data_IF_673161219168
#
_entry.id   IF_673161219168
#
_cell.length_a   1.000
_cell.length_b   1.000
_cell.length_c   1.000
_cell.angle_alpha   90.00
_cell.angle_beta   90.00
_cell.angle_gamma   90.00
#
_symmetry.space_group_name_H-M   'P 1'
#
loop_
_entity.id
_entity.type
_entity.pdbx_description
1 polymer ?
#
# COMPACT_ATOMS: atom_id res chain seq x y z
N UNK A 1 23.08 10.09 -4.83
CA UNK A 1 22.02 10.24 -3.95
C UNK A 1 22.16 8.52 -3.36
N UNK A 2 22.23 8.56 -2.06
CA UNK A 2 21.90 7.46 -1.59
C UNK A 2 20.26 6.26 -2.41
N UNK A 3 20.95 5.12 -2.75
CA UNK A 3 19.31 4.49 -3.01
C UNK A 3 18.55 4.49 -2.09
N UNK A 4 17.23 4.79 -2.63
CA UNK A 4 16.03 4.48 -1.51
C UNK A 4 15.84 3.11 -1.20
N UNK A 5 15.27 2.55 -0.37
CA UNK A 5 14.94 1.41 0.07
C UNK A 5 13.08 1.13 -0.21
N UNK A 6 12.95 0.03 -0.77
CA UNK A 6 11.49 -0.44 -0.86
C UNK A 6 10.72 -0.44 0.61
N UNK A 7 9.68 -0.06 0.65
CA UNK A 7 8.78 0.25 2.23
C UNK A 7 8.84 -1.17 2.76
N UNK A 8 8.79 -1.87 2.28
CA UNK A 8 8.95 -3.46 3.28
C UNK A 8 10.20 -3.77 3.63
N UNK A 9 11.54 -3.26 3.23
CA UNK A 9 13.10 -3.17 3.38
C UNK A 9 13.01 -4.35 4.35
N UNK A 10 12.69 -3.35 5.88
CA UNK A 10 12.92 -4.24 7.01
C UNK A 10 12.03 -5.38 7.40
N UNK A 11 10.95 -5.53 6.64
CA UNK A 11 10.17 -7.30 6.85
C UNK A 11 10.42 -8.27 5.85
N UNK A 12 11.73 -7.81 4.90
CA UNK A 12 12.25 -8.54 4.18
C UNK A 12 13.41 -9.23 4.51
N UNK A 13 14.30 -8.11 5.41
CA UNK A 13 15.38 -8.56 5.87
C UNK A 13 15.27 -9.46 7.33
N UNK A 14 14.13 -9.26 7.73
CA UNK A 14 13.37 -10.14 8.96
C UNK A 14 12.91 -11.14 8.75
N UNK A 15 12.55 -11.36 7.59
CA UNK A 15 12.07 -12.75 7.11
C UNK A 15 10.61 -13.07 8.00
N UNK A 16 10.27 -11.48 8.15
CA UNK A 16 8.63 -11.54 9.10
C UNK A 16 7.79 -11.78 8.06
N UNK A 17 6.33 -12.20 8.64
CA UNK A 17 5.61 -12.57 8.01
C UNK A 17 4.40 -13.24 8.39
N UNK A 18 3.26 -14.26 7.47
CA UNK A 18 3.52 -13.79 5.66
C UNK A 18 3.42 -12.84 5.25
N UNK A 19 2.43 -11.76 5.50
CA UNK A 19 1.77 -10.51 4.92
C UNK A 19 2.67 -9.53 5.43
N UNK A 20 3.06 -8.40 4.32
CA UNK A 20 3.49 -7.09 4.69
C UNK A 20 2.58 -5.80 4.47
N UNK A 21 2.37 -4.94 5.59
CA UNK A 21 1.80 -3.97 5.40
C UNK A 21 2.08 -2.39 5.63
N UNK A 22 2.40 -1.39 4.64
CA UNK A 22 2.66 -0.31 4.85
C UNK A 22 0.94 0.61 5.23
N UNK A 23 1.11 1.27 6.07
CA UNK A 23 -0.36 1.69 6.75
C UNK A 23 0.01 3.27 7.03
N UNK A 24 -0.71 4.57 6.05
CA UNK A 24 -0.66 5.82 6.41
C UNK A 24 -2.28 6.06 6.95
N UNK A 25 -1.71 7.27 8.00
CA UNK A 25 -2.93 7.80 7.94
C UNK A 25 -2.55 9.19 7.96
N UNK A 26 -3.77 10.11 7.37
CA UNK A 26 -3.79 11.60 6.43
C UNK A 26 -4.52 12.18 7.71
N UNK A 27 -4.33 14.04 7.55
CA UNK A 27 -5.50 14.29 8.58
C UNK A 27 -6.66 14.46 7.62
N UNK A 28 -7.68 14.84 8.46
CA UNK A 28 -8.84 15.52 8.12
C UNK A 28 -8.91 16.62 6.92
N UNK A 29 -8.29 17.73 6.55
CA UNK A 29 -7.73 18.45 5.50
C UNK A 29 -7.59 17.42 4.19
N UNK A 30 -6.95 16.51 4.38
CA UNK A 30 -6.59 16.05 3.16
C UNK A 30 -7.93 15.00 2.74
N UNK A 31 -8.78 14.46 3.30
CA UNK A 31 -9.83 13.50 3.23
C UNK A 31 -10.29 13.51 1.30
N UNK A 32 -10.54 15.01 0.99
CA UNK A 32 -10.94 15.37 -0.21
C UNK A 32 -9.74 14.94 -1.27
N UNK A 33 -8.68 15.27 -1.06
CA UNK A 33 -7.37 15.37 -1.94
C UNK A 33 -6.87 13.99 -2.23
N UNK A 34 -6.57 13.44 -0.90
CA UNK A 34 -5.87 11.93 -0.86
C UNK A 34 -6.37 11.19 -1.93
N UNK A 35 -7.62 10.90 -2.52
CA UNK A 35 -8.01 9.95 -3.79
C UNK A 35 -8.37 10.94 -5.01
N UNK A 36 -8.10 11.87 -4.96
CA UNK A 36 -7.70 12.90 -6.14
C UNK A 36 -6.58 13.05 -6.75
N UNK A 37 -6.07 12.94 -5.66
CA UNK A 37 -4.33 12.87 -6.16
C UNK A 37 -3.91 11.73 -6.76
N UNK A 38 -4.19 10.35 -5.84
CA UNK A 38 -3.96 9.15 -6.04
C UNK A 38 -4.35 8.59 -7.26
N UNK A 39 -5.73 9.28 -8.00
CA UNK A 39 -5.98 8.94 -9.23
C UNK A 39 -5.04 9.48 -10.69
N UNK A 40 -4.35 10.56 -10.16
CA UNK A 40 -3.89 11.50 -10.94
C UNK A 40 -2.47 10.76 -11.13
N UNK A 41 -1.75 10.04 -9.86
CA UNK A 41 -0.63 9.71 -10.07
C UNK A 41 -0.91 8.08 -10.98
N UNK A 42 0.58 7.93 -11.61
CA UNK A 42 0.93 6.39 -12.36
C UNK A 42 1.19 5.56 -11.80
N UNK A 43 0.53 4.64 -11.33
CA UNK A 43 1.09 3.31 -10.84
C UNK A 43 1.17 2.41 -12.02
N UNK A 44 2.77 2.01 -12.25
CA UNK A 44 3.11 1.13 -13.16
C UNK A 44 2.33 -0.04 -13.00
N UNK A 45 2.27 -1.24 -13.81
CA UNK A 45 1.96 -2.39 -12.98
C UNK A 45 1.02 -2.37 -12.15
N UNK A 46 -0.15 -1.73 -12.06
CA UNK A 46 -1.18 -1.83 -11.12
C UNK A 46 -2.54 -1.40 -12.01
N UNK A 47 -3.77 -1.96 -11.89
CA UNK A 47 -5.04 -1.57 -12.86
C UNK A 47 -5.76 -1.22 -11.10
N UNK A 48 -6.69 -0.08 -11.51
CA UNK A 48 -7.37 0.32 -10.22
C UNK A 48 -8.35 -0.45 -10.84
N UNK A 49 -9.30 -0.93 -9.88
CA UNK A 49 -10.71 -1.65 -9.63
C UNK A 49 -11.26 -1.40 -9.02
N UNK A 50 -12.87 -0.89 -9.57
CA UNK A 50 -13.96 -0.26 -9.24
C UNK A 50 -14.45 -1.25 -8.87
N UNK A 51 -14.94 -1.15 -7.77
CA UNK A 51 -16.04 -1.49 -6.20
C UNK A 51 -17.16 -1.20 -6.45
N UNK A 52 -18.46 -1.70 -6.73
CA UNK A 52 -19.70 -0.86 -6.85
C UNK A 52 -19.86 -0.86 -5.47
N UNK A 53 -20.70 0.48 -5.27
CA UNK A 53 -20.74 1.25 -3.77
C UNK A 53 -19.67 1.86 -2.93
N UNK A 54 -18.29 1.10 -3.48
CA UNK A 54 -17.04 1.38 -2.05
C UNK A 54 -16.76 2.72 -2.12
N UNK A 55 -16.47 3.06 -1.07
CA UNK A 55 -15.90 4.40 -1.03
C UNK A 55 -14.49 4.25 -0.67
N UNK A 56 -14.08 3.19 -0.70
CA UNK A 56 -12.55 2.76 -1.01
C UNK A 56 -12.18 2.42 -2.75
N UNK A 57 -11.05 2.85 -2.58
CA UNK A 57 -10.33 2.87 -3.89
C UNK A 57 -9.02 1.86 -4.15
N UNK A 58 -9.30 0.84 -5.04
CA UNK A 58 -7.83 -0.48 -4.57
C UNK A 58 -7.45 0.04 -5.78
N UNK A 59 -6.14 -0.58 -6.25
CA UNK A 59 -5.53 -0.96 -7.04
C UNK A 59 -4.70 -2.36 -6.79
N UNK A 60 -4.62 -3.14 -7.94
CA UNK A 60 -4.10 -4.49 -7.58
C UNK A 60 -3.34 -4.75 -8.93
N UNK A 61 -2.32 -5.32 -8.76
CA UNK A 61 -0.98 -5.75 -9.99
C UNK A 61 -1.82 -6.67 -10.91
N UNK A 62 -0.99 -5.83 -11.92
CA UNK A 62 -2.08 -6.31 -13.26
C UNK A 62 -2.12 -7.84 -13.58
N UNK A 63 -1.42 -8.45 -13.16
CA UNK A 63 -1.43 -9.62 -13.02
C UNK A 63 -2.50 -10.99 -13.00
N UNK A 64 -3.02 -9.89 -11.77
CA UNK A 64 -4.15 -10.64 -10.73
C UNK A 64 -5.22 -9.92 -10.97
N UNK A 65 -5.57 -8.65 -12.26
CA UNK A 65 -6.77 -8.05 -12.11
C UNK A 65 -8.86 -9.09 -12.27
N UNK A 66 -7.69 -9.99 -13.20
CA UNK A 66 -9.06 -10.86 -13.73
C UNK A 66 -9.41 -11.43 -12.44
N UNK A 67 -8.47 -12.16 -11.92
CA UNK A 67 -8.58 -13.33 -10.64
C UNK A 67 -9.38 -12.54 -9.67
N UNK A 68 -9.50 -10.72 -9.40
CA UNK A 68 -9.28 -10.07 -8.62
C UNK A 68 -11.06 -9.61 -8.40
N UNK A 69 -11.49 -9.15 -9.48
CA UNK A 69 -12.70 -9.19 -10.19
C UNK A 69 -13.75 -10.36 -10.28
N UNK A 70 -12.82 -11.39 -10.71
CA UNK A 70 -14.03 -12.50 -10.37
C UNK A 70 -14.41 -13.05 -9.27
N UNK A 71 -13.21 -12.30 -8.24
CA UNK A 71 -14.11 -12.82 -6.90
C UNK A 71 -14.70 -11.73 -6.05
N UNK A 72 -14.49 -10.92 -6.39
CA UNK A 72 -15.64 -9.50 -5.95
C UNK A 72 -16.44 -9.91 -6.72
N UNK A 73 -16.90 -10.62 -7.99
CA UNK A 73 -18.35 -10.77 -8.59
C UNK A 73 -18.95 -11.59 -8.43
N UNK A 74 -17.79 -12.16 -7.14
CA UNK A 74 -18.68 -13.53 -6.89
C UNK A 74 -18.56 -15.15 -7.42
N UNK A 75 -18.36 -14.86 -8.92
CA UNK A 75 -18.13 -15.98 -10.29
C UNK A 75 -17.07 -16.72 -10.08
N UNK A 76 -15.95 -16.55 -9.02
CA UNK A 76 -14.94 -17.60 -9.06
C UNK A 76 -14.13 -17.15 -7.41
N UNK A 77 -14.98 -18.20 -6.21
CA UNK A 77 -13.65 -17.97 -5.40
C UNK A 77 -12.33 -18.18 -5.04
N UNK A 78 -11.36 -17.24 -4.20
CA UNK A 78 -10.15 -17.00 -4.57
C UNK A 78 -9.49 -16.15 -3.51
N UNK A 79 -8.62 -16.71 -3.10
CA UNK A 79 -7.77 -16.35 -1.81
C UNK A 79 -7.19 -14.59 -2.54
N UNK A 80 -7.76 -13.73 -2.94
CA UNK A 80 -6.98 -12.32 -2.95
C UNK A 80 -6.42 -12.06 -2.18
N UNK A 81 -6.48 -11.69 -1.10
CA UNK A 81 -5.51 -11.43 0.25
C UNK A 81 -3.54 -11.79 0.04
N UNK A 82 -3.66 -13.13 -1.25
CA UNK A 82 -2.31 -13.28 -1.66
C UNK A 82 -1.46 -12.17 -2.38
N UNK A 83 -2.82 -10.46 -3.28
CA UNK A 83 -1.92 -10.29 -3.99
C UNK A 83 -1.38 -8.81 -3.45
N UNK A 84 -0.50 -8.08 -4.20
CA UNK A 84 -0.21 -6.98 -4.11
C UNK A 84 -1.46 -6.08 -4.18
N UNK A 85 -1.84 -5.23 -3.35
CA UNK A 85 -2.55 -4.19 -3.31
C UNK A 85 -2.65 -2.87 -2.36
N UNK A 86 -3.22 -1.68 -3.12
CA UNK A 86 -3.04 -0.74 -2.46
C UNK A 86 -4.72 -0.07 -2.39
N UNK A 87 -4.67 -0.23 -1.31
CA UNK A 87 -6.19 0.69 -0.92
C UNK A 87 -6.48 1.85 -0.02
N UNK A 88 -7.00 2.89 -0.55
CA UNK A 88 -7.46 3.93 -0.38
C UNK A 88 -8.55 3.76 0.59
N UNK A 89 -8.97 3.93 1.88
CA UNK A 89 -10.54 4.19 2.81
C UNK A 89 -10.43 5.36 3.52
N UNK A 90 -11.12 6.20 2.84
CA UNK A 90 -11.35 7.23 3.80
C UNK A 90 -9.99 8.33 3.75
N UNK A 91 -9.13 8.47 5.10
CA UNK A 91 -8.23 8.85 5.83
C UNK A 91 -6.72 7.96 5.74
N UNK A 92 -7.39 6.73 5.02
CA UNK A 92 -6.01 5.82 5.31
C UNK A 92 -5.79 5.29 3.88
N UNK A 93 -4.49 5.07 3.94
CA UNK A 93 -3.54 4.40 2.84
C UNK A 93 -2.93 3.28 3.32
N UNK A 94 -3.70 1.63 2.64
CA UNK A 94 -2.12 0.59 2.78
C UNK A 94 -2.05 0.74 1.49
N UNK A 95 -0.53 -0.25 1.86
CA UNK A 95 0.33 -1.15 0.94
C UNK A 95 0.30 -2.50 1.27
N UNK A 96 -0.16 -3.18 0.88
CA UNK A 96 -0.26 -4.61 0.97
C UNK A 96 0.64 -6.03 0.30
N UNK A 97 1.55 -6.36 0.80
CA UNK A 97 2.12 -7.69 -0.21
C UNK A 97 2.19 -9.00 0.75
N UNK A 98 0.95 -9.66 0.27
CA UNK A 98 0.48 -10.77 0.46
C UNK A 98 1.69 -11.84 0.79
N UNK A 99 1.65 -12.97 1.53
CA UNK A 99 2.77 -14.00 1.03
C UNK A 99 4.18 -13.43 0.42
N UNK A 100 5.08 -12.95 1.44
CA UNK A 100 6.47 -12.43 1.69
C UNK A 100 6.26 -11.31 0.23
N UNK A 101 5.18 -11.28 -0.25
CA UNK A 101 5.57 -10.46 -1.91
C UNK A 101 5.89 -10.55 -2.86
N UNK A 102 6.26 -9.89 -4.03
CA UNK A 102 6.58 -10.41 -5.34
C UNK A 102 7.59 -9.78 -5.44
N UNK A 103 8.96 -9.47 -4.50
CA UNK A 103 10.46 -9.26 -4.42
C UNK A 103 10.20 -7.90 -4.90
N UNK A 104 11.68 -7.34 -4.91
CA UNK A 104 11.91 -5.94 -4.41
C UNK A 104 11.49 -4.83 -5.59
N UNK A 105 11.35 -5.64 -6.92
CA UNK A 105 11.03 -4.48 -8.18
C UNK A 105 9.17 -3.77 -7.98
N UNK A 106 8.66 -4.51 -7.67
CA UNK A 106 6.90 -4.10 -6.97
C UNK A 106 6.91 -3.06 -5.99
N UNK A 107 7.81 -3.58 -4.72
CA UNK A 107 8.20 -2.40 -3.70
C UNK A 107 8.69 -1.82 -4.02
N UNK A 108 9.51 -1.19 -4.84
CA UNK A 108 9.96 -0.10 -5.21
C UNK A 108 9.50 0.94 -6.02
N UNK A 109 7.82 0.15 -6.97
CA UNK A 109 7.24 0.99 -7.92
C UNK A 109 6.27 1.32 -6.66
N UNK A 110 5.81 1.13 -6.20
CA UNK A 110 4.98 1.34 -4.47
C UNK A 110 5.26 2.44 -4.02
N UNK A 111 6.83 2.16 -3.82
CA UNK A 111 7.30 3.22 -2.77
C UNK A 111 7.94 4.36 -3.54
N UNK A 112 8.10 4.59 -4.84
CA UNK A 112 8.12 5.54 -6.06
C UNK A 112 6.83 6.10 -5.64
N UNK A 113 5.78 5.53 -5.99
CA UNK A 113 4.71 6.15 -6.27
C UNK A 113 3.84 6.91 -4.91
N UNK A 114 4.37 6.00 -3.59
CA UNK A 114 3.65 6.94 -2.42
C UNK A 114 4.72 8.16 -2.56
N UNK A 115 6.18 8.04 -2.72
CA UNK A 115 6.91 9.34 -2.66
C UNK A 115 6.54 10.96 -3.13
N UNK A 116 5.83 9.91 -4.60
CA UNK A 116 5.37 11.40 -5.56
C UNK A 116 3.97 11.72 -5.22
N UNK A 117 3.35 10.75 -4.28
CA UNK A 117 2.00 11.19 -3.51
C UNK A 117 2.02 12.08 -2.35
N UNK A 118 3.27 11.68 -1.40
CA UNK A 118 3.67 12.87 0.03
C UNK A 118 4.15 13.94 -0.26
N UNK A 119 4.05 14.39 -1.83
CA UNK A 119 5.04 15.71 -2.26
C UNK A 119 4.05 16.47 -2.62
N UNK A 120 2.37 15.75 -2.11
CA UNK A 120 1.18 17.21 -2.96
C UNK A 120 1.01 17.82 -1.90
N UNK A 121 0.55 19.10 -1.67
CA UNK A 121 0.75 20.12 -0.65
C UNK A 121 -0.78 20.03 -0.11
N UNK A 122 -1.52 19.43 -0.41
CA UNK A 122 -3.25 19.00 0.12
C UNK A 122 -2.98 18.06 0.83
N UNK A 123 -1.80 17.04 0.63
CA UNK A 123 -1.85 15.73 2.10
C UNK A 123 -0.74 16.01 2.98
N UNK A 124 -1.84 15.69 4.29
CA UNK A 124 -0.79 15.70 5.32
C UNK A 124 -0.29 14.44 6.08
N UNK A 125 0.32 13.69 6.23
CA UNK A 125 0.24 12.50 7.08
C UNK A 125 0.74 12.89 8.32
N UNK A 126 0.20 11.82 8.79
CA UNK A 126 0.29 12.00 10.45
C UNK A 126 0.29 10.93 11.35
N UNK A 127 0.41 9.66 10.77
CA UNK A 127 1.19 8.51 11.18
C UNK A 127 1.23 7.43 9.92
N UNK A 128 2.27 6.81 10.09
CA UNK A 128 3.11 5.66 9.14
C UNK A 128 3.07 4.71 10.19
N UNK A 129 2.98 3.30 9.37
CA UNK A 129 3.57 2.18 9.89
C UNK A 129 3.55 0.98 8.64
N UNK A 130 4.42 0.36 9.11
CA UNK A 130 5.10 -1.04 8.99
C UNK A 130 4.85 -2.36 9.76
N UNK A 131 3.78 -2.91 8.88
CA UNK A 131 3.43 -4.26 10.08
C UNK A 131 4.11 -5.57 9.41
N UNK A 132 3.90 -6.56 10.34
CA UNK A 132 4.31 -7.77 9.05
C UNK A 132 3.30 -8.32 9.89
N UNK A 133 2.64 -9.85 10.01
CA UNK A 133 1.52 -10.64 10.37
C UNK A 133 0.74 -11.26 9.36
N UNK A 134 -0.58 -11.52 9.35
CA UNK A 134 -1.67 -11.84 8.54
C UNK A 134 -1.78 -13.80 8.88
N UNK A 135 -2.51 -13.98 7.60
CA UNK A 135 -2.62 -15.34 7.62
C UNK A 135 -2.85 -16.37 8.72
N UNK A 136 -3.44 -15.74 10.10
CA UNK A 136 -3.68 -16.65 11.30
C UNK A 136 -2.96 -16.12 12.28
N UNK A 137 -1.49 -15.28 11.79
CA UNK A 137 -0.39 -14.79 12.62
C UNK A 137 -0.60 -13.62 13.22
N UNK A 138 -0.43 -13.05 14.28
CA UNK A 138 -0.86 -11.47 15.06
C UNK A 138 0.46 -10.83 14.34
N UNK A 139 -0.50 -9.88 13.83
CA UNK A 139 0.41 -8.39 13.59
C UNK A 139 1.05 -7.84 14.26
N UNK A 140 2.54 -7.85 14.40
CA UNK A 140 3.56 -6.91 14.91
C UNK A 140 4.08 -5.62 14.32
N UNK A 141 4.15 -5.06 14.46
CA UNK A 141 4.74 -3.46 14.00
C UNK A 141 6.64 -3.52 14.20
N UNK A 142 6.77 -3.41 13.14
CA UNK A 142 8.46 -3.22 12.18
C UNK A 142 8.89 -2.00 12.88
N UNK A 143 8.31 -0.75 12.25
CA UNK A 143 8.46 0.63 12.27
C UNK A 143 7.24 1.17 12.35
N UNK A 144 7.65 2.32 12.81
CA UNK A 144 6.12 3.44 13.19
C UNK A 144 6.69 4.77 12.86
N UNK A 145 6.21 6.12 12.50
CA UNK A 145 6.10 7.74 12.79
C UNK A 145 5.36 8.45 12.29
N UNK A 146 5.92 9.91 12.62
CA UNK A 146 4.49 10.60 12.78
C UNK A 146 4.35 11.52 11.55
N UNK A 147 5.20 11.71 10.80
CA UNK A 147 5.32 12.60 9.21
C UNK A 147 6.34 12.11 8.04
N UNK A 148 5.76 12.36 7.32
CA UNK A 148 6.56 12.65 5.77
C UNK A 148 7.92 12.33 6.13
N UNK A 149 8.77 12.98 7.26
CA UNK A 149 10.15 13.10 6.91
C UNK A 149 10.71 11.82 7.53
N UNK A 150 10.12 11.38 8.61
CA UNK A 150 10.54 10.13 9.45
C UNK A 150 10.41 9.02 8.57
N UNK A 151 9.22 8.64 7.63
CA UNK A 151 9.37 7.97 6.98
C UNK A 151 10.28 8.00 5.63
N UNK A 152 10.47 9.18 4.91
CA UNK A 152 12.03 9.40 4.22
C UNK A 152 13.30 8.96 4.88
N UNK A 153 13.26 9.07 6.00
CA UNK A 153 14.40 8.73 7.37
C UNK A 153 14.75 7.20 7.31
N UNK A 154 13.66 6.57 7.24
CA UNK A 154 13.09 5.29 7.52
C UNK A 154 13.81 4.33 5.71
N UNK A 155 13.31 5.28 4.90
CA UNK A 155 13.45 4.76 3.64
C UNK A 155 14.84 4.82 2.56
N UNK A 156 15.75 5.61 3.41
CA UNK A 156 17.06 6.32 3.28
C UNK A 156 18.64 5.44 3.43
#
# INVERSE_FOLDING_TARGET
MKAIKPWCWQASQAQAGPDWILQLQFTEASRFALQQVAKQLVLSGFSQIHKPNATSYEWIDDSNVAAYQANIDGTQAQNIWIYNHIQIQDLSLSVEAGYTGRGEAYSQVETAWLLELLKHPLLQLTQWQVLAGGNGYDYMTLQSGHDPRSLLAYLA
#
